data_IF_338747041662
#
_entry.id   IF_338747041662
#
_cell.length_a   1.000
_cell.length_b   1.000
_cell.length_c   1.000
_cell.angle_alpha   90.00
_cell.angle_beta   90.00
_cell.angle_gamma   90.00
#
_symmetry.space_group_name_H-M   'P 1'
#
loop_
_entity.id
_entity.type
_entity.pdbx_description
1 polymer ?
#
# COMPACT_ATOMS: atom_id res chain seq x y z
N UNK A 1 -10.24 -21.24 -13.97
CA UNK A 1 -9.44 -19.64 -13.91
C UNK A 1 -10.03 -19.02 -15.31
N UNK A 2 -11.04 -17.67 -14.38
CA UNK A 2 -11.87 -17.26 -15.81
C UNK A 2 -10.69 -15.79 -15.64
N UNK A 3 -9.94 -15.38 -15.14
CA UNK A 3 -9.27 -14.36 -15.45
C UNK A 3 -7.78 -15.02 -15.62
N UNK A 4 -6.87 -14.96 -16.56
CA UNK A 4 -5.90 -15.54 -16.67
C UNK A 4 -4.56 -14.10 -16.14
N UNK A 5 -4.85 -13.44 -16.16
CA UNK A 5 -3.50 -12.46 -16.14
C UNK A 5 -3.52 -11.10 -15.55
N UNK A 6 -2.83 -10.27 -14.88
CA UNK A 6 -3.39 -8.50 -13.94
C UNK A 6 -3.88 -7.88 -15.14
N UNK A 7 -2.91 -7.92 -16.36
CA UNK A 7 -3.21 -7.00 -17.30
C UNK A 7 -4.72 -6.94 -18.18
N UNK A 8 -5.43 -7.92 -17.89
CA UNK A 8 -7.12 -8.38 -18.22
C UNK A 8 -7.85 -7.36 -17.56
N UNK A 9 -7.37 -7.18 -16.13
CA UNK A 9 -7.91 -6.27 -15.54
C UNK A 9 -7.45 -4.38 -15.79
N UNK A 10 -6.71 -4.51 -16.20
CA UNK A 10 -5.87 -2.99 -16.76
C UNK A 10 -6.55 -2.67 -17.61
N UNK A 11 -6.84 -4.00 -18.56
CA UNK A 11 -7.37 -3.57 -19.87
C UNK A 11 -8.76 -3.31 -20.26
N UNK A 12 -9.67 -3.62 -19.05
CA UNK A 12 -10.82 -3.55 -18.78
C UNK A 12 -11.06 -2.20 -17.93
N UNK A 13 -10.12 -1.54 -17.32
CA UNK A 13 -9.84 -0.90 -16.16
C UNK A 13 -10.54 -0.71 -15.17
N UNK A 14 -10.47 -1.96 -14.63
CA UNK A 14 -11.50 -2.53 -13.35
C UNK A 14 -10.94 -2.34 -12.29
N UNK A 15 -11.58 -1.39 -11.31
CA UNK A 15 -10.90 -1.24 -9.72
C UNK A 15 -10.73 -2.41 -9.00
N UNK A 16 -9.40 -2.81 -8.51
CA UNK A 16 -8.93 -3.41 -7.53
C UNK A 16 -9.21 -2.83 -6.42
N UNK A 17 -10.04 -4.08 -5.43
CA UNK A 17 -10.54 -3.72 -3.91
C UNK A 17 -9.94 -4.83 -2.95
N UNK A 18 -9.41 -5.62 -3.24
CA UNK A 18 -8.72 -6.62 -2.78
C UNK A 18 -7.58 -7.07 -3.13
N UNK A 19 -6.47 -6.64 -2.00
CA UNK A 19 -5.31 -6.98 -1.65
C UNK A 19 -5.01 -8.26 -2.24
N UNK A 20 -5.70 -9.66 -2.14
CA UNK A 20 -5.31 -11.18 -2.19
C UNK A 20 -5.31 -11.46 -3.47
N UNK A 21 -5.97 -9.90 -4.89
CA UNK A 21 -5.81 -10.89 -5.88
C UNK A 21 -4.46 -9.89 -6.71
N UNK A 22 -3.83 -8.97 -5.97
CA UNK A 22 -2.54 -8.69 -5.99
C UNK A 22 -1.76 -9.79 -6.30
N UNK A 23 -1.74 -10.29 -4.39
CA UNK A 23 -0.74 -11.49 -3.99
C UNK A 23 -0.74 -12.64 -4.89
N UNK A 24 -2.51 -13.01 -5.83
CA UNK A 24 -2.29 -14.00 -6.40
C UNK A 24 -1.65 -14.27 -7.31
N UNK A 25 -1.40 -12.90 -8.08
CA UNK A 25 -0.94 -13.05 -9.57
C UNK A 25 0.77 -12.44 -9.55
N UNK A 26 1.52 -11.60 -8.42
CA UNK A 26 2.64 -11.27 -8.35
C UNK A 26 3.02 -11.45 -7.18
N UNK A 27 2.63 -12.07 -6.12
CA UNK A 27 3.13 -12.18 -4.71
C UNK A 27 4.22 -12.35 -3.91
N UNK A 28 4.82 -13.58 -5.36
CA UNK A 28 6.43 -14.05 -5.40
C UNK A 28 7.38 -13.04 -5.79
N UNK A 29 6.54 -11.68 -6.78
CA UNK A 29 7.71 -11.05 -7.01
C UNK A 29 7.87 -9.66 -6.50
N UNK A 30 6.59 -9.24 -6.05
CA UNK A 30 6.75 -7.95 -5.22
C UNK A 30 7.51 -8.07 -4.17
N UNK A 31 8.18 -6.81 -4.34
CA UNK A 31 9.06 -6.35 -3.04
C UNK A 31 8.82 -5.28 -2.60
N UNK A 32 8.56 -4.91 -1.23
CA UNK A 32 8.31 -3.70 -0.74
C UNK A 32 9.41 -3.06 -0.34
N UNK A 33 9.34 -1.21 -0.42
CA UNK A 33 10.31 -0.31 0.32
C UNK A 33 9.51 0.32 1.13
N UNK A 34 9.81 0.75 2.18
CA UNK A 34 9.31 2.01 3.11
C UNK A 34 10.00 3.11 2.92
N UNK A 35 9.51 4.09 2.12
CA UNK A 35 10.69 5.07 1.41
C UNK A 35 10.33 6.45 3.09
N UNK A 36 9.12 6.44 3.86
CA UNK A 36 9.48 7.49 4.78
C UNK A 36 8.66 7.48 5.94
N UNK A 37 8.71 7.79 6.93
CA UNK A 37 8.00 7.67 7.90
C UNK A 37 7.73 8.90 8.50
N UNK A 38 6.86 9.68 8.73
CA UNK A 38 6.40 11.07 9.11
C UNK A 38 5.88 10.90 10.33
N UNK A 39 6.10 11.49 11.60
CA UNK A 39 4.96 12.06 12.52
C UNK A 39 4.44 13.05 12.22
N UNK A 40 2.83 12.80 12.41
CA UNK A 40 1.87 13.85 12.53
C UNK A 40 0.89 14.10 13.68
N UNK A 41 1.41 15.23 14.09
CA UNK A 41 0.66 15.98 15.51
C UNK A 41 -0.55 16.62 14.28
N UNK A 42 -1.62 16.07 16.14
CA UNK A 42 -3.41 17.04 15.91
C UNK A 42 -3.41 17.33 17.30
N UNK A 43 -3.01 18.69 17.50
CA UNK A 43 -3.43 19.47 18.26
C UNK A 43 -5.24 19.27 18.67
N UNK A 44 -5.26 18.98 20.38
CA UNK A 44 -6.74 18.62 21.15
C UNK A 44 -6.71 19.18 22.57
N UNK A 45 -7.76 19.27 23.12
CA UNK A 45 -7.84 19.72 24.26
C UNK A 45 -7.07 19.07 25.03
N UNK A 46 -6.95 17.89 25.27
CA UNK A 46 -6.01 16.94 26.31
C UNK A 46 -4.60 17.36 26.07
N UNK A 47 -4.16 17.95 24.92
CA UNK A 47 -2.46 18.02 24.21
C UNK A 47 -2.81 17.85 22.72
N UNK A 48 -1.40 17.34 22.60
CA UNK A 48 -1.01 16.66 21.34
C UNK A 48 -1.01 15.29 21.02
N UNK A 49 -1.77 15.00 20.05
CA UNK A 49 -2.17 13.51 19.68
C UNK A 49 -1.24 13.19 18.54
N UNK A 50 -0.06 12.52 19.07
CA UNK A 50 0.55 11.93 17.39
C UNK A 50 0.14 10.84 16.85
N UNK A 51 0.54 10.59 15.63
CA UNK A 51 0.30 9.58 14.86
C UNK A 51 1.55 9.24 13.72
N UNK A 52 1.50 8.52 13.40
CA UNK A 52 2.68 8.40 12.18
C UNK A 52 2.29 7.83 11.01
N UNK A 53 2.81 8.49 10.05
CA UNK A 53 2.06 8.55 8.38
C UNK A 53 3.42 7.64 7.64
N UNK A 54 3.20 6.22 7.33
CA UNK A 54 3.96 5.92 6.62
C UNK A 54 3.96 5.92 4.86
N UNK A 55 4.99 5.90 4.38
CA UNK A 55 4.91 5.52 3.10
C UNK A 55 5.34 4.14 2.53
N UNK A 56 5.12 3.63 1.62
CA UNK A 56 5.36 2.13 1.28
C UNK A 56 5.07 2.04 -0.03
N UNK A 57 6.38 2.32 -0.93
CA UNK A 57 6.42 1.83 -2.44
C UNK A 57 6.46 -0.14 -2.41
N UNK A 58 5.51 -0.50 -3.73
CA UNK A 58 5.74 -2.02 -3.42
C UNK A 58 5.98 -1.71 -4.97
N UNK A 59 7.01 -3.09 -6.00
CA UNK A 59 6.95 -3.25 -6.99
C UNK A 59 7.91 -4.44 -7.10
N UNK A 60 7.08 -4.77 -9.12
CA UNK A 60 7.79 -5.97 -9.41
C UNK A 60 9.35 -6.21 -9.75
N UNK A 61 9.63 -4.96 -10.23
CA UNK A 61 10.83 -4.81 -11.26
C UNK A 61 10.44 -4.64 -12.71
N UNK A 62 8.94 -5.26 -13.11
CA UNK A 62 9.39 -5.59 -14.31
C UNK A 62 7.60 -4.63 -14.75
N UNK A 63 7.08 -3.49 -14.80
CA UNK A 63 6.45 -2.45 -15.04
C UNK A 63 5.34 -2.77 -14.08
N UNK A 64 5.09 -3.15 -12.93
CA UNK A 64 4.16 -2.76 -11.94
C UNK A 64 4.64 -2.31 -10.52
N UNK A 65 4.06 -1.28 -10.30
CA UNK A 65 4.65 0.22 -8.86
C UNK A 65 3.76 -0.13 -8.63
N UNK A 66 3.14 0.53 -7.25
CA UNK A 66 2.21 0.95 -6.32
C UNK A 66 2.84 1.81 -5.28
N UNK A 67 1.93 2.81 -4.78
CA UNK A 67 2.59 3.34 -3.85
C UNK A 67 1.29 3.56 -2.60
N UNK A 68 1.20 2.77 -1.49
CA UNK A 68 0.90 2.77 -0.14
C UNK A 68 0.93 3.40 0.80
N UNK A 69 0.06 4.38 1.26
CA UNK A 69 0.41 5.64 2.65
C UNK A 69 -1.16 5.68 3.19
N UNK A 70 -0.40 5.22 4.14
CA UNK A 70 -1.27 4.71 6.03
C UNK A 70 -0.72 5.83 6.75
N UNK A 71 -2.09 6.04 8.19
CA UNK A 71 -1.39 6.72 9.25
C UNK A 71 -2.41 6.12 10.15
N UNK A 72 -1.29 5.65 11.63
CA UNK A 72 -2.19 4.73 12.33
C UNK A 72 -1.07 5.27 14.01
N UNK A 73 -1.56 4.80 14.58
CA UNK A 73 -1.24 5.18 16.45
C UNK A 73 0.25 4.58 16.24
N UNK A 74 0.68 3.01 15.84
CA UNK A 74 1.81 2.64 15.71
C UNK A 74 2.19 2.97 14.78
N UNK A 75 3.75 3.07 14.53
CA UNK A 75 4.60 2.36 13.08
C UNK A 75 4.34 1.21 12.26
N UNK A 76 3.89 0.28 13.33
CA UNK A 76 4.05 -1.12 12.64
C UNK A 76 2.81 -1.27 12.38
N UNK A 77 1.87 -0.56 12.90
CA UNK A 77 0.24 -0.85 12.09
C UNK A 77 -0.08 0.31 10.98
N UNK A 78 1.19 0.83 10.66
CA UNK A 78 1.56 1.93 9.46
C UNK A 78 2.04 1.10 8.18
N UNK A 79 2.68 0.70 8.88
CA UNK A 79 3.22 0.05 7.55
C UNK A 79 2.53 -1.54 7.07
#
# INVERSE_FOLDING_TARGET
MKIKSLEEIYLFSLPIKESEITDFFLGASLKDEVLKIMPVRKQTQAGRRTRFKAFVTIGDYNGHVGLGVKCSKEVATAI
#
